data_IF_436620088237
#
_entry.id   IF_436620088237
#
_cell.length_a   1.000
_cell.length_b   1.000
_cell.length_c   1.000
_cell.angle_alpha   90.00
_cell.angle_beta   90.00
_cell.angle_gamma   90.00
#
_symmetry.space_group_name_H-M   'P 1'
#
loop_
_entity.id
_entity.type
_entity.pdbx_description
1 polymer ?
#
# COMPACT_ATOMS: atom_id res chain seq x y z
N UNK A 1 6.95 2.30 21.65
CA UNK A 1 7.63 3.55 20.63
C UNK A 1 7.23 4.64 20.88
N UNK A 2 7.69 6.36 20.72
CA UNK A 2 7.06 6.89 20.74
C UNK A 2 6.87 7.20 19.13
N UNK A 3 5.86 8.34 19.11
CA UNK A 3 5.20 8.94 18.08
C UNK A 3 6.59 9.58 16.94
N UNK A 4 7.38 10.23 17.79
CA UNK A 4 8.47 10.98 17.25
C UNK A 4 9.42 9.56 16.37
N UNK A 5 9.79 8.45 17.19
CA UNK A 5 10.80 7.36 16.91
C UNK A 5 9.95 6.73 15.05
N UNK A 6 8.25 6.54 15.68
CA UNK A 6 7.64 6.29 14.33
C UNK A 6 7.88 7.02 12.95
N UNK A 7 7.78 8.74 13.44
CA UNK A 7 8.03 9.40 12.08
C UNK A 7 9.22 9.55 11.62
N UNK A 8 10.33 9.65 12.46
CA UNK A 8 11.62 9.66 11.61
C UNK A 8 11.97 7.83 11.16
N UNK A 9 11.62 6.99 11.55
CA UNK A 9 11.62 5.68 11.24
C UNK A 9 10.79 5.88 9.52
N UNK A 10 9.92 6.15 9.82
CA UNK A 10 9.16 6.59 8.33
C UNK A 10 10.29 7.56 7.30
N UNK A 11 10.59 8.58 7.87
CA UNK A 11 11.35 9.19 6.82
C UNK A 11 12.68 8.51 6.74
N UNK A 12 13.32 7.85 7.38
CA UNK A 12 14.73 7.37 7.27
C UNK A 12 14.28 6.24 5.89
N UNK A 13 13.10 5.05 6.07
CA UNK A 13 12.56 3.93 5.16
C UNK A 13 12.42 4.60 4.10
N UNK A 14 11.93 6.22 3.79
CA UNK A 14 11.69 6.21 2.94
C UNK A 14 12.95 6.94 2.07
N UNK A 15 13.62 7.35 2.60
CA UNK A 15 15.21 8.37 2.04
C UNK A 15 15.99 6.86 1.29
N UNK A 16 15.73 5.70 2.39
CA UNK A 16 16.29 4.71 2.13
C UNK A 16 15.94 3.76 0.87
N UNK A 17 14.98 4.28 0.69
CA UNK A 17 14.46 3.57 -0.73
C UNK A 17 14.12 4.64 -1.66
N UNK A 18 14.91 5.67 -1.76
CA UNK A 18 14.83 6.83 -2.68
C UNK A 18 13.96 7.64 -2.94
N UNK A 19 12.73 7.54 -1.48
CA UNK A 19 11.77 8.56 -1.62
C UNK A 19 11.85 10.34 -1.17
N UNK A 20 11.81 10.86 -1.70
CA UNK A 20 11.63 12.26 -0.62
C UNK A 20 10.81 11.86 0.38
N UNK A 21 11.05 12.85 1.68
CA UNK A 21 10.07 13.40 2.77
C UNK A 21 8.74 13.75 2.48
N UNK A 22 8.34 14.65 1.79
CA UNK A 22 7.54 15.63 1.41
C UNK A 22 6.58 15.41 0.11
N UNK A 23 6.95 14.52 -1.01
CA UNK A 23 6.09 14.07 -1.88
C UNK A 23 4.87 13.10 -1.38
N UNK A 24 3.84 13.18 -1.68
CA UNK A 24 3.29 11.51 -1.80
C UNK A 24 3.56 10.05 -2.76
N UNK A 25 3.97 9.31 -2.34
CA UNK A 25 4.35 8.14 -2.81
C UNK A 25 3.36 7.25 -3.68
N UNK A 26 4.17 6.78 -4.19
CA UNK A 26 3.40 5.16 -5.33
C UNK A 26 3.70 4.13 -4.21
N UNK A 27 3.67 4.15 -3.68
CA UNK A 27 3.81 2.66 -2.32
C UNK A 27 3.91 1.51 -3.19
N UNK A 28 3.06 1.06 -4.23
CA UNK A 28 3.36 -0.05 -5.26
C UNK A 28 3.89 -0.13 -5.94
N UNK A 29 4.79 1.31 -6.53
CA UNK A 29 6.04 0.88 -7.54
C UNK A 29 6.95 1.10 -6.69
N UNK A 30 6.72 1.61 -5.77
CA UNK A 30 7.80 1.32 -4.47
C UNK A 30 8.33 0.20 -4.19
N UNK A 31 7.67 -0.09 -3.86
CA UNK A 31 7.68 -1.82 -3.53
C UNK A 31 8.27 -2.78 -4.56
N UNK A 32 7.54 -2.45 -5.39
CA UNK A 32 8.54 -3.04 -6.62
C UNK A 32 9.89 -2.99 -7.11
N UNK A 33 10.30 -2.05 -6.89
CA UNK A 33 11.92 -1.82 -6.56
C UNK A 33 12.88 -2.51 -5.42
N UNK A 34 12.17 -2.87 -4.10
CA UNK A 34 12.66 -3.66 -3.08
C UNK A 34 13.44 -4.67 -3.83
N UNK A 35 14.94 -4.60 -3.73
CA UNK A 35 15.63 -5.33 -4.07
C UNK A 35 15.17 -7.05 -2.87
N UNK A 36 15.06 -7.90 -3.57
CA UNK A 36 14.68 -9.59 -3.62
C UNK A 36 13.27 -9.54 -2.84
N UNK A 37 12.32 -8.49 -2.72
CA UNK A 37 10.64 -8.30 -2.60
C UNK A 37 9.99 -8.62 -3.32
N UNK A 38 9.21 -9.86 -3.58
CA UNK A 38 8.21 -10.36 -4.15
C UNK A 38 6.75 -9.71 -3.02
N UNK A 39 6.05 -9.18 -4.00
CA UNK A 39 4.87 -8.57 -3.83
C UNK A 39 3.28 -9.40 -4.53
N UNK A 40 2.50 -10.07 -3.56
CA UNK A 40 1.17 -10.45 -3.88
C UNK A 40 0.13 -10.11 -3.52
N UNK A 41 -0.71 -9.65 -4.50
CA UNK A 41 -2.06 -9.23 -4.32
C UNK A 41 -2.67 -10.84 -3.96
N UNK A 42 -3.59 -10.91 -3.30
CA UNK A 42 -4.50 -12.02 -3.05
C UNK A 42 -6.10 -11.40 -2.22
N UNK A 43 -6.53 -12.48 -2.45
CA UNK A 43 -8.46 -12.49 -1.40
C UNK A 43 -7.67 -13.13 -0.27
N UNK A 44 -7.00 -12.30 0.61
CA UNK A 44 -6.62 -13.55 1.75
C UNK A 44 -7.84 -13.61 2.85
N UNK A 45 -8.61 -12.91 2.71
CA UNK A 45 -10.22 -13.27 3.18
C UNK A 45 -10.41 -12.10 4.29
N UNK A 46 -11.86 -12.04 5.01
CA UNK A 46 -12.30 -10.86 5.52
C UNK A 46 -11.44 -10.07 6.70
N UNK A 47 -10.59 -11.00 7.12
CA UNK A 47 -9.58 -10.90 8.38
C UNK A 47 -8.58 -10.22 8.43
N UNK A 48 -7.98 -10.56 7.69
CA UNK A 48 -6.21 -10.89 7.32
C UNK A 48 -6.28 -9.48 6.15
N UNK A 49 -5.72 -8.65 6.80
CA UNK A 49 -5.56 -7.21 5.92
C UNK A 49 -3.96 -7.79 5.48
N UNK A 50 -3.02 -8.23 5.27
CA UNK A 50 -1.54 -8.78 4.46
C UNK A 50 -0.79 -9.53 5.46
N UNK A 51 0.22 -9.91 5.09
CA UNK A 51 0.81 -10.59 5.63
C UNK A 51 2.79 -10.64 4.97
N UNK A 52 3.63 -10.52 5.86
CA UNK A 52 4.65 -10.12 5.74
C UNK A 52 6.05 -11.29 5.92
N UNK A 53 6.53 -12.12 5.12
CA UNK A 53 7.64 -13.61 5.31
C UNK A 53 8.63 -12.74 4.95
N UNK A 54 9.92 -13.06 5.97
CA UNK A 54 11.46 -12.36 5.86
C UNK A 54 12.29 -13.81 6.55
N UNK A 55 13.01 -14.20 5.76
CA UNK A 55 14.07 -14.95 5.79
C UNK A 55 15.42 -14.76 5.01
N UNK A 56 16.68 -15.31 5.32
CA UNK A 56 17.71 -15.24 4.54
C UNK A 56 17.78 -15.19 3.22
N UNK A 57 16.74 -15.93 2.55
CA UNK A 57 16.37 -16.28 1.19
C UNK A 57 15.42 -15.53 0.28
N UNK A 58 14.44 -15.22 1.42
CA UNK A 58 13.19 -14.65 1.15
C UNK A 58 12.49 -13.55 1.20
N UNK A 59 12.05 -12.65 1.01
CA UNK A 59 11.42 -11.26 1.49
C UNK A 59 9.88 -11.55 0.31
N UNK A 60 8.60 -11.48 1.33
CA UNK A 60 7.48 -12.00 0.64
C UNK A 60 6.14 -10.66 1.52
N UNK A 61 5.64 -10.31 0.81
CA UNK A 61 4.28 -9.39 1.19
C UNK A 61 3.07 -9.85 0.48
N UNK A 62 2.02 -10.38 1.31
CA UNK A 62 0.96 -10.51 0.56
C UNK A 62 -0.41 -9.04 0.92
N UNK A 63 -0.98 -8.73 0.34
CA UNK A 63 -1.52 -7.46 0.29
C UNK A 63 -3.35 -8.26 0.33
N UNK A 64 -3.98 -8.23 0.88
CA UNK A 64 -5.36 -8.16 0.80
C UNK A 64 -6.30 -7.82 -0.94
N UNK A 65 -6.39 -8.09 -1.92
CA UNK A 65 -6.68 -7.53 -2.74
C UNK A 65 -8.26 -7.09 -2.66
N UNK A 66 -9.24 -7.74 -1.65
CA UNK A 66 -10.63 -7.74 -1.96
C UNK A 66 -10.48 -6.08 -1.06
N UNK A 67 -10.31 -5.50 0.08
CA UNK A 67 -9.86 -4.26 0.35
C UNK A 67 -9.76 -2.52 -0.40
N UNK A 68 -10.45 -1.79 0.11
CA UNK A 68 -10.35 -0.86 -0.50
C UNK A 68 -8.89 -0.52 -1.01
N UNK A 69 -8.64 0.06 -1.86
CA UNK A 69 -7.41 0.54 -2.94
C UNK A 69 -6.83 1.71 -1.78
N UNK A 70 -7.31 2.08 -0.88
CA UNK A 70 -6.45 3.22 -0.17
C UNK A 70 -6.54 2.21 1.08
N UNK A 71 -6.80 1.41 1.44
CA UNK A 71 -6.56 0.72 2.76
C UNK A 71 -5.85 -0.74 2.38
N UNK A 72 -5.37 -1.37 0.87
CA UNK A 72 -4.37 -1.56 0.47
C UNK A 72 -2.73 -1.26 0.63
N UNK A 73 -3.57 0.51 0.25
CA UNK A 73 -1.56 1.04 0.51
C UNK A 73 -1.54 0.98 1.85
N UNK A 74 -1.91 1.27 2.61
CA UNK A 74 -1.92 1.49 4.30
C UNK A 74 -1.14 -0.22 4.52
N UNK A 75 -2.03 -1.13 4.31
CA UNK A 75 -1.83 -2.47 4.40
C UNK A 75 0.32 -2.64 3.97
N UNK A 76 0.28 -2.51 3.07
CA UNK A 76 1.48 -2.62 2.42
C UNK A 76 2.41 -1.41 3.36
N UNK A 77 2.39 -0.09 3.65
CA UNK A 77 3.11 0.40 4.38
C UNK A 77 3.38 -0.16 6.16
N UNK A 78 2.01 -0.69 6.53
CA UNK A 78 2.17 -1.55 7.73
C UNK A 78 3.34 -2.71 7.70
N UNK A 79 3.16 -3.24 6.30
CA UNK A 79 4.47 -4.30 6.10
C UNK A 79 5.21 -4.50 5.88
N UNK A 80 5.33 -3.17 5.16
CA UNK A 80 7.01 -2.09 5.40
C UNK A 80 7.55 -2.56 6.52
N UNK A 81 6.64 -1.78 7.40
CA UNK A 81 7.58 -1.93 8.96
C UNK A 81 7.77 -3.37 9.30
N UNK A 82 7.31 -4.31 9.27
CA UNK A 82 7.55 -5.48 9.66
C UNK A 82 8.92 -6.20 8.81
N UNK A 83 9.07 -5.76 7.67
CA UNK A 83 10.00 -6.02 6.32
C UNK A 83 10.93 -5.42 7.28
N UNK A 84 11.40 -4.41 7.54
CA UNK A 84 12.70 -3.73 7.86
C UNK A 84 12.62 -3.42 9.32
N UNK A 85 11.82 -3.21 10.24
CA UNK A 85 11.75 -3.14 11.89
C UNK A 85 12.23 -4.43 12.84
N UNK A 86 11.10 -4.98 12.33
CA UNK A 86 11.16 -6.51 13.24
C UNK A 86 12.21 -7.02 13.42
N UNK A 87 12.87 -7.64 14.72
CA UNK A 87 14.36 -8.35 14.52
C UNK A 87 14.40 -9.68 14.44
N UNK A 88 13.11 -10.24 13.86
CA UNK A 88 12.74 -11.50 13.82
C UNK A 88 12.71 -11.88 12.20
N UNK A 89 13.48 -12.84 11.86
CA UNK A 89 12.78 -13.36 10.26
C UNK A 89 11.95 -14.58 11.11
N UNK A 90 11.16 -14.37 10.15
CA UNK A 90 10.00 -15.20 10.61
C UNK A 90 8.78 -15.18 9.07
N UNK A 91 7.25 -15.48 9.91
CA UNK A 91 6.53 -15.45 9.30
C UNK A 91 5.30 -14.20 10.36
N UNK A 92 5.40 -13.18 9.47
CA UNK A 92 4.11 -12.28 10.50
C UNK A 92 2.81 -12.21 9.76
N UNK A 93 1.59 -12.38 10.54
CA UNK A 93 0.40 -12.08 10.05
C UNK A 93 -0.59 -11.35 10.18
N UNK A 94 -0.71 -10.41 9.62
CA UNK A 94 -1.71 -9.01 10.08
C UNK A 94 -3.27 -8.91 9.90
N UNK A 95 -3.44 -9.30 10.91
CA UNK A 95 -5.23 -9.41 11.10
C UNK A 95 -6.05 -8.17 11.25
N UNK A 96 -6.79 -8.19 10.58
CA UNK A 96 -8.10 -6.74 10.91
C UNK A 96 -8.02 -6.62 12.42
N UNK A 97 -7.97 -7.54 13.26
CA UNK A 97 -8.42 -7.77 14.82
C UNK A 97 -6.47 -7.34 14.91
N UNK A 98 -6.65 -6.43 15.78
CA UNK A 98 -5.67 -5.59 16.10
C UNK A 98 -5.65 -6.72 17.77
N UNK A 99 -4.72 -7.32 17.69
CA UNK A 99 -4.03 -7.84 19.36
C UNK A 99 -3.21 -6.68 19.82
N UNK A 100 -4.17 -5.89 20.79
CA UNK A 100 -3.29 -4.71 21.30
C UNK A 100 -2.50 -5.14 22.21
N UNK A 101 -2.07 -6.42 22.24
CA UNK A 101 -0.94 -6.97 23.26
C UNK A 101 0.46 -7.09 22.22
N UNK A 102 0.92 -6.94 21.23
CA UNK A 102 1.36 -7.21 20.48
C UNK A 102 2.06 -5.84 20.05
N UNK A 103 3.11 -5.14 20.59
CA UNK A 103 4.02 -4.10 20.66
C UNK A 103 3.87 -3.47 19.04
N UNK A 104 4.70 -4.41 18.18
CA UNK A 104 4.85 -4.32 16.96
C UNK A 104 3.84 -4.05 16.08
N UNK A 105 2.71 -4.81 16.10
CA UNK A 105 1.45 -4.32 15.09
C UNK A 105 0.91 -3.11 15.60
N UNK A 106 1.12 -2.65 17.28
CA UNK A 106 0.85 -1.24 17.17
C UNK A 106 1.93 -0.23 16.77
N UNK A 107 2.87 -0.83 16.33
CA UNK A 107 4.14 0.43 15.26
C UNK A 107 4.35 0.71 14.39
N UNK A 108 3.58 -0.63 13.67
CA UNK A 108 3.23 -0.84 12.30
C UNK A 108 1.85 -0.11 12.04
N UNK A 109 0.65 -0.04 12.87
CA UNK A 109 -0.38 0.73 12.69
C UNK A 109 0.02 2.32 12.70
N UNK A 110 0.81 2.39 13.64
CA UNK A 110 1.25 4.23 13.85
C UNK A 110 2.39 4.10 12.67
N UNK A 111 3.44 3.53 12.26
CA UNK A 111 3.99 3.98 11.47
C UNK A 111 3.48 4.08 9.53
N UNK A 112 2.52 3.22 9.40
CA UNK A 112 2.26 3.91 7.98
C UNK A 112 1.28 4.56 7.51
N UNK A 113 0.79 5.51 8.76
CA UNK A 113 0.11 6.96 8.21
C UNK A 113 1.14 8.21 8.20
N UNK A 114 2.49 7.85 9.36
CA UNK A 114 3.62 8.74 8.78
C UNK A 114 4.60 8.25 7.64
N UNK A 115 4.01 6.95 7.15
CA UNK A 115 5.28 6.52 5.72
C UNK A 115 4.30 7.31 4.84
N UNK A 116 3.02 6.81 4.26
CA UNK A 116 1.89 7.58 3.69
C UNK A 116 1.69 9.58 3.28
N UNK A 117 1.67 9.50 4.80
CA UNK A 117 1.83 11.52 4.80
C UNK A 117 2.44 12.00 5.67
N UNK A 118 3.88 12.29 5.49
CA UNK A 118 4.74 12.38 6.20
C UNK A 118 4.00 13.83 7.00
N UNK A 119 4.53 14.10 7.82
CA UNK A 119 4.18 14.96 8.87
C UNK A 119 4.28 16.79 8.54
N UNK A 120 5.40 16.72 7.72
CA UNK A 120 5.71 18.49 7.45
C UNK A 120 4.88 18.15 5.89
N UNK A 121 4.83 17.43 4.80
CA UNK A 121 3.64 17.61 4.01
C UNK A 121 2.18 17.23 4.47
N UNK A 122 1.97 16.62 5.23
CA UNK A 122 0.42 16.56 6.11
C UNK A 122 0.45 18.57 6.55
N UNK A 123 0.94 18.95 7.16
CA UNK A 123 0.81 20.04 7.85
C UNK A 123 1.10 21.17 6.37
N UNK A 124 1.56 21.27 5.12
CA UNK A 124 1.93 21.76 4.12
C UNK A 124 0.50 21.59 3.30
N UNK A 125 -0.12 20.39 3.30
CA UNK A 125 -1.49 19.94 2.58
C UNK A 125 -2.76 20.95 3.19
N UNK A 126 -2.92 20.31 4.78
CA UNK A 126 -3.80 21.28 5.77
C UNK A 126 -3.85 22.25 5.32
N UNK A 127 -2.62 23.31 5.68
CA UNK A 127 -2.92 24.78 5.26
C UNK A 127 -3.38 25.17 3.58
N UNK A 128 -3.32 24.26 2.77
CA UNK A 128 -3.32 24.61 2.12
C UNK A 128 -4.80 24.11 1.70
N UNK A 129 -5.84 23.59 2.12
CA UNK A 129 -6.89 23.14 1.60
C UNK A 129 -7.90 23.59 2.68
N UNK A 130 -7.50 23.97 4.13
CA UNK A 130 -8.31 24.28 4.87
C UNK A 130 -7.67 26.09 5.65
N UNK A 131 -6.55 26.55 5.19
CA UNK A 131 -6.05 27.56 5.73
C UNK A 131 -5.72 27.51 7.30
N UNK A 132 -6.53 28.23 7.77
CA UNK A 132 -6.72 28.22 9.31
C UNK A 132 -7.80 27.86 10.07
N UNK A 133 -8.72 27.73 9.11
CA UNK A 133 -10.23 27.18 9.59
C UNK A 133 -10.37 25.73 10.27
N UNK A 134 -11.15 25.44 10.52
CA UNK A 134 -11.61 24.18 10.83
C UNK A 134 -11.49 22.92 10.01
N UNK A 135 -11.38 21.66 10.06
CA UNK A 135 -11.06 20.71 8.84
C UNK A 135 -12.26 20.36 8.99
N UNK A 136 -12.95 20.50 7.63
CA UNK A 136 -14.54 19.71 7.32
C UNK A 136 -14.31 17.93 6.60
N UNK A 137 -15.61 17.76 6.02
CA UNK A 137 -15.53 16.78 5.62
C UNK A 137 -14.30 16.44 3.91
N UNK A 138 -14.85 17.46 3.31
CA UNK A 138 -14.29 17.79 1.79
C UNK A 138 -12.77 18.06 2.03
N UNK A 139 -12.49 18.70 3.20
CA UNK A 139 -10.78 18.77 3.79
C UNK A 139 -9.83 17.30 3.54
N UNK A 140 -10.85 16.84 4.51
CA UNK A 140 -10.44 15.21 4.62
C UNK A 140 -10.31 14.53 3.32
N UNK A 141 -11.83 14.81 2.46
CA UNK A 141 -11.34 13.96 0.66
C UNK A 141 -10.50 14.45 0.14
N UNK A 142 -10.12 15.76 -0.08
CA UNK A 142 -8.47 16.11 -0.50
C UNK A 142 -7.12 15.68 -0.13
N UNK A 143 -7.28 15.21 1.43
CA UNK A 143 -6.03 14.99 2.14
C UNK A 143 -5.77 13.56 1.34
N UNK A 144 -6.75 12.56 1.39
CA UNK A 144 -6.71 11.39 1.63
C UNK A 144 -6.67 11.15 0.31
N UNK A 145 -7.13 11.72 -1.03
CA UNK A 145 -6.87 11.78 -2.13
C UNK A 145 -5.37 12.07 -2.79
N UNK A 146 -4.71 13.35 -2.38
CA UNK A 146 -3.45 13.56 -2.18
C UNK A 146 -2.84 12.58 -2.03
N UNK A 147 -2.88 11.78 -0.37
CA UNK A 147 -1.88 11.09 -0.03
C UNK A 147 -2.18 9.50 -0.19
N UNK A 148 -3.16 9.17 -1.04
CA UNK A 148 -3.70 7.72 -1.44
C UNK A 148 -3.99 6.95 -0.26
N UNK A 149 -4.55 7.36 0.60
CA UNK A 149 -4.51 7.09 1.57
C UNK A 149 -6.94 6.59 2.10
N UNK A 150 -6.56 5.28 3.09
CA UNK A 150 -8.16 5.32 3.05
C UNK A 150 -8.71 6.40 3.88
N UNK A 151 -10.42 6.63 3.91
CA UNK A 151 -10.66 7.51 4.52
C UNK A 151 -10.75 7.56 6.11
N UNK A 152 -10.22 6.16 6.84
CA UNK A 152 -10.81 6.28 8.42
C UNK A 152 -8.95 6.50 8.71
N UNK A 153 -8.14 6.18 7.72
CA UNK A 153 -6.52 5.89 8.06
C UNK A 153 -6.76 7.62 7.68
N UNK A 154 -6.86 8.35 6.75
CA UNK A 154 -7.02 10.03 6.94
C UNK A 154 -7.26 10.58 8.34
N UNK A 155 -8.88 10.21 8.27
CA UNK A 155 -9.76 10.61 9.34
C UNK A 155 -8.54 10.35 11.18
N UNK A 156 -8.08 9.40 11.30
CA UNK A 156 -7.61 8.85 12.77
C UNK A 156 -5.78 9.69 12.35
N UNK A 157 -5.27 9.68 11.36
CA UNK A 157 -4.20 10.75 11.36
C UNK A 157 -4.28 11.97 11.54
N UNK A 158 -5.69 12.66 10.93
CA UNK A 158 -5.78 14.17 11.78
C UNK A 158 -6.15 14.37 12.67
N UNK A 159 -6.63 13.05 13.73
CA UNK A 159 -7.40 13.23 15.28
C UNK A 159 -5.82 13.17 15.75
N UNK A 160 -4.81 11.54 15.59
CA UNK A 160 -3.50 11.83 16.09
C UNK A 160 -2.84 13.04 16.06
N UNK A 161 -2.87 14.37 15.35
CA UNK A 161 -1.98 15.81 15.12
C UNK A 161 -2.93 16.61 15.69
N UNK A 162 -4.12 15.91 16.23
CA UNK A 162 -5.53 17.51 16.76
C UNK A 162 -5.88 18.38 15.88
N UNK A 163 -6.15 17.83 14.88
CA UNK A 163 -7.04 18.87 13.70
C UNK A 163 -8.54 18.10 13.84
N UNK A 164 -9.00 17.53 14.43
CA UNK A 164 -10.58 16.45 14.35
C UNK A 164 -10.24 15.74 15.89
N UNK A 165 -11.52 15.54 16.19
CA UNK A 165 -11.91 15.25 17.64
C UNK A 165 -12.25 13.71 17.49
N UNK A 166 -11.95 12.77 18.31
CA UNK A 166 -12.34 10.98 17.76
C UNK A 166 -14.01 11.58 17.81
N UNK A 167 -14.91 11.93 18.33
CA UNK A 167 -15.82 12.25 18.97
C UNK A 167 -16.50 12.49 17.20
N UNK A 168 -16.16 13.27 16.55
CA UNK A 168 -16.66 13.61 15.22
C UNK A 168 -16.38 12.02 14.11
N UNK A 169 -15.91 11.18 14.33
CA UNK A 169 -16.47 9.83 13.59
C UNK A 169 -17.41 9.63 12.92
N UNK A 170 -18.50 9.80 13.73
CA UNK A 170 -19.93 9.19 12.70
C UNK A 170 -20.24 10.53 12.10
N UNK A 171 -20.30 11.70 12.00
CA UNK A 171 -20.27 13.21 10.74
C UNK A 171 -19.20 13.05 9.69
N UNK A 172 -17.83 12.08 9.95
CA UNK A 172 -17.39 11.68 8.74
C UNK A 172 -17.39 10.19 8.07
N UNK A 173 -18.30 9.64 8.53
CA UNK A 173 -18.37 8.49 8.22
C UNK A 173 -19.12 7.90 7.03
N UNK A 174 -19.86 9.08 6.70
CA UNK A 174 -21.59 8.67 5.97
C UNK A 174 -20.90 9.75 4.15
N UNK A 175 -21.67 8.97 3.55
CA UNK A 175 -21.53 10.00 2.41
C UNK A 175 -19.88 10.21 1.28
N UNK A 176 -18.89 9.31 2.29
CA UNK A 176 -17.46 9.73 1.41
C UNK A 176 -17.27 9.86 -0.15
N UNK A 177 -17.93 8.81 -0.70
CA UNK A 177 -17.98 8.27 -1.87
C UNK A 177 -18.27 9.29 -2.95
N UNK A 178 -19.61 9.71 -2.64
CA UNK A 178 -20.95 10.55 -3.01
C UNK A 178 -20.15 11.82 -3.10
N UNK A 179 -19.47 12.14 -1.46
CA UNK A 179 -18.39 13.85 -1.44
C UNK A 179 -17.10 13.81 -2.66
N UNK A 180 -16.68 12.64 -3.11
CA UNK A 180 -15.73 12.69 -3.36
C UNK A 180 -15.59 13.00 -4.88
N UNK A 181 -16.61 12.24 -5.81
CA UNK A 181 -17.27 12.63 -6.94
C UNK A 181 -17.87 14.11 -7.34
N UNK A 182 -18.72 14.30 -6.19
CA UNK A 182 -18.97 15.49 -6.04
C UNK A 182 -17.84 16.73 -6.17
N UNK A 183 -16.83 16.31 -5.45
CA UNK A 183 -15.56 17.57 -5.60
C UNK A 183 -14.41 17.14 -7.19
N UNK A 184 -14.66 15.99 -7.60
CA UNK A 184 -14.62 15.70 -9.51
C UNK A 184 -13.42 14.65 -9.32
N UNK A 185 -13.28 13.86 -7.98
CA UNK A 185 -12.34 12.67 -7.93
C UNK A 185 -12.93 11.49 -8.42
N UNK A 186 -12.39 10.60 -8.77
CA UNK A 186 -12.68 9.14 -9.13
C UNK A 186 -12.64 8.35 -7.48
N UNK A 187 -13.51 7.27 -7.39
CA UNK A 187 -13.89 6.50 -6.59
C UNK A 187 -13.07 5.17 -6.57
N UNK A 188 -11.55 4.93 -7.18
CA UNK A 188 -10.71 3.66 -6.93
C UNK A 188 -10.21 3.84 -5.55
N UNK A 189 -9.86 4.93 -4.99
CA UNK A 189 -9.35 4.89 -3.56
C UNK A 189 -10.29 4.27 -2.47
N UNK A 190 -11.58 3.76 -2.86
CA UNK A 190 -12.78 3.55 -1.77
C UNK A 190 -13.07 2.31 -2.31
N UNK A 191 -12.75 1.78 -3.51
CA UNK A 191 -13.04 0.49 -3.73
C UNK A 191 -11.87 -0.93 -3.91
N UNK A 192 -12.13 -2.00 -4.10
CA UNK A 192 -11.23 -2.82 -4.33
C UNK A 192 -10.91 -2.99 -5.24
N UNK A 193 -9.99 -3.88 -5.60
CA UNK A 193 -9.61 -3.76 -6.95
C UNK A 193 -10.34 -4.79 -7.67
N UNK A 194 -10.24 -4.28 -8.76
CA UNK A 194 -11.23 -5.84 -9.82
C UNK A 194 -10.93 -7.08 -9.60
N UNK A 195 -12.02 -7.65 -9.57
CA UNK A 195 -11.94 -9.23 -9.60
C UNK A 195 -10.77 -9.85 -10.49
N UNK A 196 -10.99 -9.76 -11.37
CA UNK A 196 -10.33 -10.07 -12.56
C UNK A 196 -8.49 -9.71 -12.05
N UNK A 197 -8.38 -8.81 -11.66
CA UNK A 197 -6.76 -8.46 -11.31
C UNK A 197 -6.59 -8.53 -9.61
N UNK A 198 -7.76 -9.23 -9.23
CA UNK A 198 -7.36 -9.83 -7.44
C UNK A 198 -6.02 -10.43 -7.27
N UNK A 199 -5.75 -10.99 -8.03
CA UNK A 199 -4.82 -12.65 -7.88
C UNK A 199 -3.31 -12.05 -8.96
N UNK A 200 -2.78 -10.94 -8.39
CA UNK A 200 -1.10 -10.54 -9.12
C UNK A 200 0.25 -11.11 -8.40
N UNK A 201 0.98 -11.39 -8.85
CA UNK A 201 2.33 -10.95 -8.13
C UNK A 201 2.83 -10.16 -8.87
N UNK A 202 3.91 -9.72 -8.46
CA UNK A 202 5.05 -8.75 -9.12
C UNK A 202 6.28 -8.49 -8.16
N UNK A 203 7.49 -8.07 -8.65
CA UNK A 203 8.69 -7.61 -8.19
C UNK A 203 9.45 -9.12 -8.26
N UNK A 204 10.61 -9.83 -7.62
CA UNK A 204 11.70 -10.39 -7.21
C UNK A 204 11.53 -11.99 -8.05
N UNK A 205 10.47 -12.34 -7.92
CA UNK A 205 9.45 -13.67 -8.24
C UNK A 205 9.52 -13.66 -10.07
N UNK A 206 8.70 -12.64 -10.54
CA UNK A 206 9.01 -12.41 -11.58
C UNK A 206 10.48 -12.32 -12.48
N UNK A 207 11.23 -11.23 -12.08
CA UNK A 207 12.68 -11.00 -12.70
C UNK A 207 12.93 -12.48 -12.50
N UNK A 208 12.97 -13.70 -11.28
CA UNK A 208 13.94 -14.81 -11.38
C UNK A 208 13.22 -15.82 -12.11
N UNK A 209 11.74 -15.77 -12.63
CA UNK A 209 10.92 -16.31 -13.79
C UNK A 209 11.78 -15.82 -15.42
N UNK A 210 12.15 -14.45 -15.25
CA UNK A 210 12.48 -13.65 -16.22
C UNK A 210 14.29 -14.73 -16.90
N UNK A 211 14.42 -14.11 -15.68
CA UNK A 211 16.10 -14.97 -15.78
C UNK A 211 16.34 -16.02 -16.17
N UNK A 212 15.40 -16.98 -15.93
CA UNK A 212 15.28 -18.73 -16.11
C UNK A 212 15.21 -18.71 -17.33
N UNK A 213 14.52 -17.61 -18.19
CA UNK A 213 14.08 -17.39 -19.60
C UNK A 213 14.92 -17.47 -20.37
N UNK A 214 15.87 -16.30 -19.50
CA UNK A 214 17.26 -15.42 -20.50
C UNK A 214 17.71 -16.37 -20.57
N UNK A 215 18.28 -17.13 -19.84
CA UNK A 215 19.87 -18.39 -19.65
C UNK A 215 19.63 -19.46 -20.30
N UNK A 216 18.15 -19.88 -20.62
CA UNK A 216 17.52 -21.28 -21.51
C UNK A 216 17.37 -22.21 -20.47
N UNK A 217 17.56 -21.86 -19.03
CA UNK A 217 17.97 -23.19 -17.56
C UNK A 217 16.49 -23.91 -17.85
N UNK A 218 15.29 -23.35 -18.30
CA UNK A 218 14.01 -24.76 -17.69
C UNK A 218 13.38 -24.58 -19.34
N UNK A 219 12.79 -25.44 -19.72
CA UNK A 219 11.48 -25.20 -21.18
C UNK A 219 10.83 -24.21 -20.93
N UNK A 220 10.25 -23.87 -21.94
CA UNK A 220 8.88 -22.81 -22.45
C UNK A 220 7.48 -23.60 -21.33
N UNK A 221 7.35 -24.40 -21.45
CA UNK A 221 6.38 -25.15 -20.48
C UNK A 221 6.50 -24.70 -18.81
N UNK A 222 7.73 -25.00 -18.53
CA UNK A 222 7.77 -24.59 -17.47
C UNK A 222 7.67 -23.37 -16.79
N UNK A 223 8.18 -21.87 -17.41
CA UNK A 223 8.33 -20.76 -17.27
C UNK A 223 6.62 -20.94 -17.45
N UNK A 224 5.77 -21.45 -18.15
CA UNK A 224 4.04 -21.09 -18.25
C UNK A 224 3.86 -21.31 -16.28
N UNK A 225 4.10 -22.37 -16.42
CA UNK A 225 3.91 -22.98 -15.12
C UNK A 225 4.08 -22.19 -13.77
N UNK A 226 5.25 -21.26 -14.26
CA UNK A 226 5.75 -20.33 -13.10
C UNK A 226 5.06 -19.48 -13.00
N UNK A 227 4.77 -19.01 -14.29
CA UNK A 227 4.26 -17.61 -14.70
C UNK A 227 2.80 -17.56 -13.97
N UNK A 228 2.27 -19.02 -14.16
CA UNK A 228 0.70 -19.36 -13.96
C UNK A 228 0.42 -19.27 -11.91
N UNK A 229 1.75 -19.73 -11.76
CA UNK A 229 1.69 -20.32 -10.52
C UNK A 229 1.62 -18.88 -9.37
N UNK A 230 2.19 -17.81 -9.96
CA UNK A 230 2.48 -16.37 -9.76
C UNK A 230 1.29 -15.68 -10.08
N UNK A 231 -0.02 -16.60 -10.46
CA UNK A 231 -1.44 -15.58 -11.27
C UNK A 231 -0.83 -14.72 -12.18
N UNK A 232 -0.11 -14.85 -13.32
CA UNK A 232 0.39 -13.94 -14.37
C UNK A 232 -0.08 -14.80 -15.83
N UNK A 233 -0.82 -15.28 -15.94
CA UNK A 233 -1.93 -15.96 -16.41
C UNK A 233 -2.00 -14.94 -18.28
N UNK A 234 -2.08 -13.34 -17.97
CA UNK A 234 -1.79 -12.37 -18.83
C UNK A 234 -0.21 -12.49 -19.71
N UNK A 235 0.55 -12.63 -18.94
CA UNK A 235 1.76 -13.04 -19.79
C UNK A 235 2.13 -14.42 -20.26
N UNK A 236 1.61 -15.30 -19.45
CA UNK A 236 2.09 -17.00 -19.81
C UNK A 236 1.00 -17.54 -21.40
N UNK A 237 -0.15 -16.31 -21.20
CA UNK A 237 -0.84 -16.85 -22.51
C UNK A 237 -0.89 -15.16 -23.62
N UNK A 238 0.24 -14.35 -23.27
CA UNK A 238 0.29 -13.13 -24.28
C UNK A 238 -0.96 -12.48 -24.17
N UNK A 239 -2.23 -12.62 -23.34
CA UNK A 239 -3.31 -11.82 -23.00
C UNK A 239 -3.38 -10.30 -23.01
N UNK A 240 -2.35 -9.72 -23.16
CA UNK A 240 -1.66 -8.44 -23.13
C UNK A 240 -2.37 -7.78 -24.45
N UNK A 241 -3.99 -7.05 -24.34
CA UNK A 241 -4.18 -6.34 -25.50
C UNK A 241 -3.27 -5.80 -26.11
N UNK A 242 -2.14 -5.13 -25.48
CA UNK A 242 -1.49 -4.05 -26.39
C UNK A 242 -0.44 -4.49 -27.33
N UNK A 243 -0.37 -5.46 -27.56
CA UNK A 243 0.84 -6.22 -28.69
C UNK A 243 0.20 -6.27 -30.19
N UNK A 244 -1.00 -5.88 -30.26
CA UNK A 244 -1.89 -5.65 -31.57
C UNK A 244 -2.18 -4.61 -32.14
N UNK A 245 -1.58 -3.66 -31.78
CA UNK A 245 -1.36 -2.15 -32.03
C UNK A 245 0.03 -1.93 -31.73
N UNK A 246 0.91 -1.13 -33.02
CA UNK A 246 1.87 -1.04 -33.01
C UNK A 246 2.36 0.08 -32.22
N UNK A 247 3.60 0.25 -31.20
CA UNK A 247 4.14 1.17 -30.65
C UNK A 247 3.71 2.71 -30.81
N UNK A 248 3.19 3.30 -30.40
CA UNK A 248 2.85 4.87 -30.31
C UNK A 248 4.36 5.00 -29.07
N UNK A 249 5.12 4.95 -29.14
CA UNK A 249 6.58 5.67 -28.17
C UNK A 249 6.12 6.96 -28.52
N UNK A 250 5.68 7.60 -27.38
CA UNK A 250 5.55 9.71 -27.27
C UNK A 250 7.26 9.63 -26.70
#
# INVERSE_FOLDING_TARGET
>A
MDKLDLSTKAQELRELLGEDANSPVDIFSLANQIEGLTLVFYPLGENISGMCVRDQEMKLIAINSTMSYGRQRFSLAHELYHLYFDDESGFNVCSKRLDPKIENERCADQFAPYFLAPYKSLRAAIKKVAGNGAISMQHVIALEQYFGMSHLAMFWRLVSEGYLSSDALEDYSSGVMSMARYLGYDDKLYKPTPAELQRRTYGHYLKQVEELRQKDLVSSGKIDELLLDAFRDDIAFGLDEDDQGGEAID
#
